data_IF_869400278173
#
_entry.id   IF_869400278173
#
_cell.length_a   1.000
_cell.length_b   1.000
_cell.length_c   1.000
_cell.angle_alpha   90.00
_cell.angle_beta   90.00
_cell.angle_gamma   90.00
#
_symmetry.space_group_name_H-M   'P 1'
#
loop_
_entity.id
_entity.type
_entity.pdbx_description
1 polymer ?
#
# COMPACT_ATOMS: atom_id res chain seq x y z
N UNK A 1 -28.96 -10.75 26.12
CA UNK A 1 -27.34 -10.56 25.22
C UNK A 1 -27.05 -9.87 24.04
N UNK A 2 -27.70 -10.91 22.43
CA UNK A 2 -27.61 -9.58 21.46
C UNK A 2 -27.67 -8.20 21.40
N UNK A 3 -28.90 -7.52 21.95
CA UNK A 3 -28.90 -6.27 21.91
C UNK A 3 -28.37 -5.19 22.26
N UNK A 4 -27.37 -5.93 23.42
CA UNK A 4 -26.24 -4.59 24.42
C UNK A 4 -24.77 -4.91 23.22
N UNK A 5 -24.61 -6.13 22.90
CA UNK A 5 -23.44 -6.25 21.46
C UNK A 5 -23.76 -5.64 20.25
N UNK A 6 -24.83 -5.14 19.87
CA UNK A 6 -25.54 -4.48 18.72
C UNK A 6 -25.00 -2.92 19.21
N UNK A 7 -25.53 -2.77 20.07
CA UNK A 7 -25.16 -0.80 20.33
C UNK A 7 -23.75 -0.54 20.50
N UNK A 8 -22.86 -1.66 21.17
CA UNK A 8 -21.32 -1.45 21.42
C UNK A 8 -20.77 -1.48 20.06
N UNK A 9 -21.22 -2.49 19.11
CA UNK A 9 -20.58 -2.73 17.55
C UNK A 9 -21.36 -0.76 16.81
N UNK A 10 -22.20 -0.42 17.15
CA UNK A 10 -22.86 1.05 16.44
C UNK A 10 -22.20 2.15 17.13
N UNK A 11 -21.52 1.68 18.31
CA UNK A 11 -20.25 2.86 18.77
C UNK A 11 -18.53 2.70 18.43
N UNK A 12 -18.71 1.41 18.19
CA UNK A 12 -17.36 1.00 17.74
C UNK A 12 -17.50 1.56 16.27
N UNK A 13 -18.14 1.71 15.62
CA UNK A 13 -18.80 1.69 13.93
C UNK A 13 -18.12 3.58 14.10
N UNK A 14 -18.88 4.38 15.31
CA UNK A 14 -19.04 5.81 14.59
C UNK A 14 -17.21 6.35 14.95
N UNK A 15 -16.90 5.37 16.50
CA UNK A 15 -15.51 5.13 16.42
C UNK A 15 -14.60 5.50 15.88
N UNK A 16 -14.55 4.80 14.75
CA UNK A 16 -13.90 3.84 13.97
C UNK A 16 -14.04 5.05 12.76
N UNK A 17 -15.38 5.61 12.18
CA UNK A 17 -15.71 6.57 11.44
C UNK A 17 -14.67 7.98 11.62
N UNK A 18 -15.15 8.48 13.23
CA UNK A 18 -14.89 9.48 13.36
C UNK A 18 -13.34 9.69 13.72
N UNK A 19 -12.53 8.39 14.07
CA UNK A 19 -11.08 8.55 14.33
C UNK A 19 -11.10 8.12 15.70
N UNK A 20 -12.06 8.39 16.56
CA UNK A 20 -12.00 8.50 18.26
C UNK A 20 -11.29 7.40 19.13
N UNK A 21 -10.41 7.52 18.99
CA UNK A 21 -9.46 5.93 19.96
C UNK A 21 -9.92 6.12 21.03
N UNK A 22 -10.79 6.85 21.88
CA UNK A 22 -10.81 6.50 23.46
C UNK A 22 -12.33 6.51 23.47
N UNK A 23 -13.16 6.54 22.59
CA UNK A 23 -13.93 5.73 22.34
C UNK A 23 -14.05 4.04 21.95
N UNK A 24 -13.13 3.99 20.66
CA UNK A 24 -12.52 2.77 20.48
C UNK A 24 -11.91 1.95 21.58
N UNK A 25 -11.02 2.56 22.18
CA UNK A 25 -10.82 1.40 23.34
C UNK A 25 -11.43 1.15 24.65
N UNK A 26 -12.49 2.08 24.52
CA UNK A 26 -13.42 1.99 25.84
C UNK A 26 -14.43 0.33 24.97
N UNK A 27 -14.85 0.60 23.65
CA UNK A 27 -15.57 -0.24 23.33
C UNK A 27 -14.64 -1.56 23.05
N UNK A 28 -13.92 -1.29 22.94
CA UNK A 28 -12.77 -2.65 22.86
C UNK A 28 -12.71 -3.53 23.84
N UNK A 29 -12.56 -3.09 25.36
CA UNK A 29 -12.58 -3.67 26.04
C UNK A 29 -13.82 -4.67 26.94
N UNK A 30 -15.00 -4.13 26.01
CA UNK A 30 -16.19 -4.49 26.40
C UNK A 30 -16.81 -5.79 25.06
N UNK A 31 -16.06 -6.17 24.08
CA UNK A 31 -16.27 -6.57 23.24
C UNK A 31 -14.93 -8.20 23.02
N UNK A 32 -15.51 -9.02 22.59
CA UNK A 32 -14.78 -10.38 22.76
C UNK A 32 -14.44 -10.01 20.90
N UNK A 33 -12.59 -10.82 20.64
CA UNK A 33 -12.12 -10.21 19.36
C UNK A 33 -12.11 -11.22 18.34
N UNK A 34 -13.23 -12.47 19.26
CA UNK A 34 -14.18 -13.40 18.04
C UNK A 34 -15.06 -12.82 17.20
N UNK A 35 -16.04 -12.46 17.90
CA UNK A 35 -17.49 -11.68 17.73
C UNK A 35 -16.95 -10.47 16.64
N UNK A 36 -15.99 -9.39 17.31
CA UNK A 36 -15.46 -8.16 16.47
C UNK A 36 -14.67 -8.69 14.89
N UNK A 37 -14.16 -9.89 14.88
CA UNK A 37 -13.70 -10.32 13.55
C UNK A 37 -15.06 -10.76 12.76
N UNK A 38 -16.09 -11.36 13.20
CA UNK A 38 -17.11 -11.62 12.31
C UNK A 38 -17.89 -11.15 11.83
N UNK A 39 -18.01 -9.32 12.80
CA UNK A 39 -18.97 -8.65 12.44
C UNK A 39 -18.68 -7.51 10.81
N UNK A 40 -20.22 -7.19 10.82
CA UNK A 40 -19.46 -5.92 9.31
C UNK A 40 -20.03 -5.37 9.82
N UNK A 41 -20.26 -3.98 9.42
CA UNK A 41 -20.43 -2.48 8.97
C UNK A 41 -20.90 -2.12 8.08
N UNK A 42 -22.05 -1.07 7.94
CA UNK A 42 -22.59 -0.51 6.91
C UNK A 42 -21.55 0.67 6.72
N UNK A 43 -21.00 1.21 5.61
CA UNK A 43 -20.39 2.22 5.24
C UNK A 43 -20.94 2.25 4.11
N UNK A 44 -21.12 3.73 3.38
CA UNK A 44 -21.09 4.00 1.72
C UNK A 44 -22.03 3.46 1.02
N UNK A 45 -22.80 1.99 1.79
CA UNK A 45 -23.14 1.19 0.50
C UNK A 45 -22.77 -0.19 0.66
N UNK A 46 -21.34 -0.16 1.37
CA UNK A 46 -20.31 -1.52 1.30
C UNK A 46 -20.63 -2.11 2.77
N UNK A 47 -20.45 -2.95 2.95
CA UNK A 47 -19.98 -3.92 4.43
C UNK A 47 -19.48 -4.39 4.12
N UNK A 48 -18.12 -3.97 5.15
CA UNK A 48 -16.79 -3.86 5.81
C UNK A 48 -17.05 -4.53 7.07
N UNK A 49 -15.32 -5.32 6.82
CA UNK A 49 -14.95 -5.26 8.35
C UNK A 49 -14.46 -4.11 9.10
N UNK A 50 -13.96 -4.05 10.19
CA UNK A 50 -13.57 -3.16 11.00
C UNK A 50 -12.08 -2.20 10.54
N UNK A 51 -11.61 -3.02 9.69
CA UNK A 51 -9.97 -2.63 9.22
C UNK A 51 -10.29 -2.48 7.69
N UNK A 52 -11.22 -2.51 7.39
CA UNK A 52 -11.86 -2.26 5.52
C UNK A 52 -12.48 -0.69 6.03
N UNK A 53 -13.45 -0.46 7.56
CA UNK A 53 -13.87 0.29 7.46
C UNK A 53 -13.35 1.66 7.88
N UNK A 54 -11.94 1.07 8.65
CA UNK A 54 -10.84 2.35 8.83
C UNK A 54 -9.81 3.11 7.80
N UNK A 55 -9.69 1.80 6.96
CA UNK A 55 -9.40 2.42 5.90
C UNK A 55 -9.93 2.94 4.87
N UNK A 56 -11.86 3.02 4.62
CA UNK A 56 -12.47 3.65 3.61
C UNK A 56 -12.46 4.94 4.63
N UNK A 57 -13.00 5.34 5.81
CA UNK A 57 -12.68 6.21 6.47
C UNK A 57 -11.29 7.02 6.85
N UNK A 58 -10.35 6.63 6.23
CA UNK A 58 -9.05 7.57 6.62
C UNK A 58 -8.75 7.54 7.93
N UNK A 59 -8.40 6.46 8.23
CA UNK A 59 -8.39 6.39 10.19
C UNK A 59 -6.97 5.47 10.42
N UNK A 60 -5.83 6.20 9.93
CA UNK A 60 -4.32 5.40 9.97
C UNK A 60 -4.24 4.88 11.63
N UNK A 61 -4.76 5.92 12.12
CA UNK A 61 -4.35 5.46 13.78
C UNK A 61 -5.47 4.41 14.15
N UNK A 62 -6.66 4.57 13.98
CA UNK A 62 -7.75 3.44 14.44
C UNK A 62 -7.34 2.28 13.69
N UNK A 63 -6.96 2.01 12.48
CA UNK A 63 -6.04 0.88 11.76
C UNK A 63 -5.16 0.51 12.73
N UNK A 64 -4.34 1.13 12.79
CA UNK A 64 -2.81 0.74 14.20
C UNK A 64 -3.22 0.24 15.13
N UNK A 65 -4.03 1.04 15.97
CA UNK A 65 -4.97 -0.08 16.58
C UNK A 65 -6.12 -1.14 17.14
N UNK A 66 -6.61 -1.17 15.87
CA UNK A 66 -6.98 -2.47 15.18
C UNK A 66 -5.84 -3.71 14.96
N UNK A 67 -5.32 -2.93 14.11
CA UNK A 67 -4.60 -4.35 14.14
C UNK A 67 -3.35 -4.97 15.19
N UNK A 68 -2.87 -4.14 16.05
CA UNK A 68 -2.17 -4.02 16.88
C UNK A 68 -3.21 -5.10 18.52
N UNK A 69 -4.43 -4.97 18.18
CA UNK A 69 -5.09 -5.58 18.89
C UNK A 69 -5.38 -7.20 18.28
N UNK A 70 -4.40 -7.67 17.19
CA UNK A 70 -4.71 -8.84 16.86
C UNK A 70 -5.80 -9.11 15.55
N UNK A 71 -6.34 -8.65 15.11
CA UNK A 71 -7.00 -8.49 14.14
C UNK A 71 -6.55 -8.60 12.88
N UNK A 72 -7.17 -9.85 12.31
CA UNK A 72 -6.39 -10.45 11.19
C UNK A 72 -6.09 -9.14 9.76
N UNK A 73 -5.15 -9.43 8.81
CA UNK A 73 -4.83 -8.77 7.70
C UNK A 73 -5.44 -9.50 5.95
N UNK A 74 -7.43 -9.11 6.99
CA UNK A 74 -7.65 -9.78 5.59
C UNK A 74 -9.07 -9.01 5.02
N UNK A 75 -9.01 -8.71 3.64
CA UNK A 75 -10.06 -7.99 3.69
C UNK A 75 -11.33 -9.15 3.42
N UNK A 76 -12.42 -8.56 3.70
CA UNK A 76 -13.91 -9.19 3.55
C UNK A 76 -14.13 -9.21 1.76
N UNK A 77 -13.54 -8.18 0.70
CA UNK A 77 -13.74 -7.98 -0.42
C UNK A 77 -12.35 -8.13 -0.93
N UNK A 78 -12.59 -9.08 -2.63
CA UNK A 78 -11.67 -9.26 -3.03
C UNK A 78 -10.33 -8.42 -3.30
N UNK A 79 -10.72 -7.17 -2.72
CA UNK A 79 -9.55 -6.66 -2.81
C UNK A 79 -8.55 -6.42 -1.72
N UNK A 80 -7.34 -6.64 -1.89
CA UNK A 80 -6.57 -6.56 -0.35
C UNK A 80 -6.45 -5.34 0.41
N UNK A 81 -6.59 -5.08 1.55
CA UNK A 81 -6.39 -4.27 2.61
C UNK A 81 -5.85 -3.14 2.08
N UNK A 82 -4.67 -3.32 1.60
CA UNK A 82 -3.11 -3.01 1.30
C UNK A 82 -3.63 -1.79 -0.15
N UNK A 83 -4.21 -2.49 -0.96
CA UNK A 83 -4.93 -1.74 -2.48
C UNK A 83 -5.92 -0.62 -1.92
N UNK A 84 -6.90 -1.14 -0.92
CA UNK A 84 -7.67 -0.59 -0.67
C UNK A 84 -7.14 0.69 0.22
N UNK A 85 -6.05 0.76 0.73
CA UNK A 85 -5.17 1.69 1.24
C UNK A 85 -4.91 2.93 0.00
N UNK A 86 -3.54 1.95 -1.05
CA UNK A 86 -3.47 2.95 -2.05
C UNK A 86 -4.50 3.74 -2.55
N UNK A 87 -5.65 3.42 -2.47
CA UNK A 87 -7.02 3.70 -3.39
C UNK A 87 -7.78 5.34 -2.39
N UNK A 88 -7.20 5.23 -1.34
CA UNK A 88 -7.61 6.52 -0.64
C UNK A 88 -6.81 7.45 -0.59
N UNK A 89 -7.55 8.29 -0.59
CA UNK A 89 -7.34 9.98 -1.18
C UNK A 89 -6.69 11.02 -0.88
N UNK A 90 -6.48 10.75 0.49
CA UNK A 90 -5.92 11.55 1.42
C UNK A 90 -4.53 11.01 2.36
N UNK A 91 -5.22 9.97 3.04
CA UNK A 91 -4.31 9.07 4.01
C UNK A 91 -3.78 7.78 3.55
N UNK A 92 -3.61 7.46 1.85
CA UNK A 92 -3.30 6.62 1.54
C UNK A 92 -1.64 6.28 2.43
N UNK A 93 -0.64 7.12 2.29
CA UNK A 93 0.58 6.76 2.71
C UNK A 93 0.55 6.68 4.08
N UNK A 94 -0.01 6.88 4.87
CA UNK A 94 0.01 6.81 5.91
C UNK A 94 -1.25 5.39 6.71
N UNK A 95 -1.66 5.05 5.89
CA UNK A 95 -2.31 3.77 5.90
C UNK A 95 -1.76 2.66 5.06
N UNK A 96 -1.02 2.81 4.09
CA UNK A 96 0.08 2.27 3.79
C UNK A 96 0.95 1.70 4.33
N UNK A 97 1.49 2.79 5.24
CA UNK A 97 2.54 2.60 6.17
C UNK A 97 2.27 1.49 7.15
N UNK A 98 1.06 2.02 7.72
CA UNK A 98 0.21 1.07 8.86
C UNK A 98 0.10 -0.65 8.66
N UNK A 99 -0.27 -0.87 7.32
CA UNK A 99 -0.13 -2.20 7.44
C UNK A 99 0.89 -2.58 6.87
N UNK A 100 1.86 -2.04 6.35
CA UNK A 100 3.02 -2.69 6.08
C UNK A 100 4.18 -2.93 7.53
N UNK A 101 3.94 -2.05 8.38
CA UNK A 101 4.40 -2.15 10.32
C UNK A 101 3.46 -3.40 10.52
N UNK A 102 2.70 -3.73 10.04
CA UNK A 102 1.75 -4.73 10.56
C UNK A 102 1.97 -6.22 9.67
N UNK A 103 3.00 -6.03 8.83
CA UNK A 103 3.13 -7.45 8.15
C UNK A 103 1.94 -7.75 6.77
N UNK A 104 1.87 -6.70 6.44
CA UNK A 104 0.91 -6.64 5.23
C UNK A 104 1.56 -7.63 3.92
N UNK A 105 1.68 -8.03 3.29
CA UNK A 105 2.48 -9.04 1.81
C UNK A 105 2.64 -7.72 1.10
N UNK A 106 3.88 -7.79 0.46
CA UNK A 106 3.37 -7.25 -1.20
C UNK A 106 3.02 -8.05 -2.14
N UNK A 107 2.49 -8.95 -2.21
CA UNK A 107 2.56 -10.31 -3.03
C UNK A 107 0.97 -10.44 -3.32
N UNK A 108 -0.36 -10.50 -3.82
CA UNK A 108 -1.35 -10.59 -4.28
C UNK A 108 -2.49 -11.59 -5.27
N UNK A 109 -1.53 -12.88 -5.24
CA UNK A 109 -1.78 -13.43 -6.91
C UNK A 109 -2.89 -13.63 -7.32
N UNK A 110 -4.36 -12.95 -6.65
CA UNK A 110 -5.34 -13.46 -6.80
C UNK A 110 -6.23 -11.72 -6.89
N UNK A 111 -5.43 -10.84 -6.49
CA UNK A 111 -6.02 -9.39 -7.15
C UNK A 111 -5.18 -9.24 -8.58
N UNK A 112 -6.04 -8.34 -9.20
CA UNK A 112 -5.94 -7.99 -10.56
C UNK A 112 -4.50 -7.10 -11.15
N UNK A 113 -3.72 -6.30 -9.92
CA UNK A 113 -2.29 -6.57 -10.04
C UNK A 113 -1.47 -7.53 -9.31
N UNK A 114 -0.55 -8.27 -9.61
CA UNK A 114 -0.14 -9.36 -8.16
C UNK A 114 0.79 -8.61 -7.72
N UNK A 115 1.30 -7.61 -7.53
CA UNK A 115 2.28 -7.23 -6.91
C UNK A 115 1.84 -5.49 -6.31
N UNK A 116 1.87 -5.09 -5.11
CA UNK A 116 2.01 -3.98 -4.06
C UNK A 116 2.77 -2.90 -5.15
N UNK A 117 4.06 -2.71 -5.20
CA UNK A 117 5.05 -1.75 -5.66
C UNK A 117 4.21 -1.66 -7.74
N UNK A 118 3.50 -2.68 -8.41
CA UNK A 118 3.10 -2.48 -9.61
C UNK A 118 1.32 -1.44 -9.55
N UNK A 119 1.07 -2.17 -8.69
CA UNK A 119 -0.73 -1.42 -7.81
C UNK A 119 -0.47 0.36 -7.84
N UNK A 120 1.00 0.50 -7.14
CA UNK A 120 0.76 2.22 -6.79
C UNK A 120 0.55 2.79 -8.34
N UNK A 121 1.53 1.90 -9.76
CA UNK A 121 0.72 2.91 -10.67
C UNK A 121 -0.60 3.28 -11.06
N UNK A 122 -1.07 1.98 -10.72
CA UNK A 122 -2.38 2.24 -11.29
C UNK A 122 -3.98 2.91 -10.26
N UNK A 123 -3.17 2.97 -8.84
CA UNK A 123 -3.77 3.23 -7.80
C UNK A 123 -3.44 5.06 -7.15
N UNK A 124 -2.15 4.85 -6.81
CA UNK A 124 -1.44 6.38 -6.96
C UNK A 124 -1.54 7.28 -7.91
N UNK A 125 -1.58 8.52 -7.21
CA UNK A 125 -1.37 9.86 -7.86
C UNK A 125 -0.25 10.01 -8.31
N UNK A 126 0.15 10.65 -10.04
CA UNK A 126 1.94 10.95 -9.52
C UNK A 126 2.32 11.47 -8.97
N UNK A 127 1.67 12.91 -7.91
CA UNK A 127 2.39 13.36 -7.41
C UNK A 127 2.86 12.30 -5.74
N UNK A 128 1.97 11.68 -5.49
CA UNK A 128 2.03 10.28 -4.71
C UNK A 128 3.06 8.99 -4.65
N UNK A 129 2.91 9.11 -6.12
CA UNK A 129 3.64 7.96 -6.27
C UNK A 129 4.97 7.52 -6.08
N UNK A 130 5.85 8.43 -6.22
CA UNK A 130 6.98 8.06 -5.61
C UNK A 130 7.26 8.05 -4.76
N UNK A 131 6.45 8.70 -3.16
CA UNK A 131 6.50 8.56 -2.05
C UNK A 131 5.47 6.99 -1.30
N UNK A 132 4.99 6.42 -2.37
CA UNK A 132 4.48 5.44 -2.31
C UNK A 132 5.31 4.47 -2.58
N UNK A 133 6.13 4.30 -3.64
CA UNK A 133 7.20 3.36 -3.99
C UNK A 133 8.27 3.17 -3.41
N UNK A 134 9.36 4.27 -2.61
CA UNK A 134 9.72 4.61 -1.66
C UNK A 134 9.46 4.30 -0.23
N UNK A 135 8.35 4.04 0.19
CA UNK A 135 7.75 3.51 1.70
C UNK A 135 7.45 2.07 1.07
N UNK A 136 7.51 1.51 0.12
CA UNK A 136 7.14 0.09 -0.02
C UNK A 136 8.79 -0.45 -0.14
N UNK A 137 9.53 0.13 -0.62
CA UNK A 137 11.30 0.12 -0.66
C UNK A 137 11.75 -0.15 0.58
N UNK A 138 11.41 1.05 1.43
CA UNK A 138 11.62 1.01 3.03
C UNK A 138 11.49 0.06 3.61
N UNK A 139 10.62 -0.96 3.17
CA UNK A 139 9.64 -2.33 3.95
C UNK A 139 10.10 -3.33 3.23
N UNK A 140 11.04 -3.47 2.54
CA UNK A 140 11.91 -4.36 1.40
C UNK A 140 11.01 -4.93 0.33
N UNK A 141 10.09 -4.51 -0.28
CA UNK A 141 9.52 -4.38 -1.85
C UNK A 141 10.71 -4.83 -2.68
N UNK A 142 10.80 -5.97 -3.05
CA UNK A 142 11.46 -6.24 -4.34
C UNK A 142 10.55 -5.53 -5.73
N UNK A 143 11.67 -3.99 -5.92
CA UNK A 143 12.25 -3.40 -7.32
C UNK A 143 11.77 -3.97 -8.22
N UNK A 144 12.59 -5.30 -8.19
CA UNK A 144 12.62 -5.69 -9.40
C UNK A 144 11.73 -6.45 -9.92
N UNK A 145 11.03 -7.04 -9.58
CA UNK A 145 9.47 -7.59 -9.43
C UNK A 145 8.86 -7.20 -10.96
N UNK A 146 8.27 -8.50 -12.17
CA UNK A 146 7.73 -7.67 -12.97
C UNK A 146 6.14 -8.72 -12.74
N UNK A 147 5.51 -8.12 -13.68
CA UNK A 147 4.32 -8.98 -14.45
C UNK A 147 4.83 -9.27 -15.11
N UNK A 148 3.30 -10.01 -15.49
CA UNK A 148 2.96 -11.22 -16.66
C UNK A 148 3.81 -10.19 -18.13
N UNK A 149 3.69 -9.15 -18.32
CA UNK A 149 4.07 -8.54 -19.57
C UNK A 149 5.73 -7.83 -19.17
N UNK A 150 6.53 -8.54 -18.39
CA UNK A 150 7.80 -8.13 -18.04
C UNK A 150 7.80 -6.70 -17.38
N UNK A 151 6.60 -5.72 -17.44
CA UNK A 151 7.19 -4.83 -16.31
C UNK A 151 7.10 -4.57 -15.47
N UNK A 152 8.53 -4.41 -15.01
CA UNK A 152 8.91 -4.07 -13.72
C UNK A 152 8.54 -2.65 -13.30
N UNK A 153 8.57 -1.67 -12.05
CA UNK A 153 8.33 -0.32 -11.71
C UNK A 153 9.17 0.42 -12.48
N UNK A 154 10.46 0.36 -13.02
CA UNK A 154 11.13 1.35 -13.62
C UNK A 154 10.94 1.26 -15.14
N UNK A 155 10.56 -0.20 -15.65
CA UNK A 155 9.98 0.18 -17.07
C UNK A 155 8.85 0.88 -16.96
N UNK A 156 7.40 0.85 -16.07
CA UNK A 156 6.89 1.93 -16.18
C UNK A 156 7.37 3.34 -16.05
N UNK A 157 8.00 3.47 -15.03
CA UNK A 157 8.44 5.33 -15.17
C UNK A 157 9.21 5.11 -16.45
N UNK A 158 9.63 4.70 -16.83
CA UNK A 158 10.42 5.11 -18.30
C UNK A 158 9.44 5.05 -19.20
N UNK A 159 8.74 4.50 -19.00
CA UNK A 159 7.13 4.50 -20.15
C UNK A 159 6.65 5.73 -19.81
N UNK A 160 6.44 6.57 -18.87
CA UNK A 160 5.48 7.54 -18.85
C UNK A 160 6.86 8.85 -18.55
N UNK A 161 7.86 8.74 -18.92
CA UNK A 161 8.83 9.51 -19.44
C UNK A 161 8.93 10.59 -17.50
N UNK A 162 9.14 9.75 -16.77
CA UNK A 162 9.16 10.46 -15.40
C UNK A 162 10.55 10.11 -15.12
N UNK A 163 11.96 11.20 -15.60
CA UNK A 163 12.33 11.40 -15.48
C UNK A 163 12.90 11.41 -14.15
N UNK A 164 12.66 11.66 -12.83
CA UNK A 164 12.76 11.95 -11.26
C UNK A 164 12.29 10.76 -10.27
N UNK A 165 11.37 10.07 -10.94
CA UNK A 165 11.23 8.47 -10.70
C UNK A 165 11.97 7.38 -11.05
N UNK A 166 12.32 7.63 -12.57
CA UNK A 166 13.57 6.56 -13.05
C UNK A 166 14.58 7.06 -12.07
N UNK A 167 15.43 8.11 -11.74
CA UNK A 167 16.58 8.43 -10.88
C UNK A 167 16.20 7.62 -9.82
N UNK A 168 14.96 8.06 -9.11
CA UNK A 168 14.82 7.25 -7.48
C UNK A 168 14.99 6.19 -7.64
N UNK A 169 14.23 5.00 -8.36
CA UNK A 169 14.37 3.61 -8.39
C UNK A 169 15.76 3.70 -8.84
N UNK A 170 16.15 3.52 -9.94
CA UNK A 170 17.84 3.34 -10.05
C UNK A 170 19.12 3.65 -8.74
N UNK A 171 18.29 4.55 -8.36
CA UNK A 171 19.30 4.93 -6.93
C UNK A 171 19.17 3.96 -5.93
N UNK A 172 17.59 3.57 -6.05
CA UNK A 172 17.15 2.24 -4.68
C UNK A 172 17.28 1.14 -5.15
N UNK A 173 17.88 0.45 -6.44
CA UNK A 173 18.59 -0.80 -6.52
C UNK A 173 17.48 -1.34 -7.72
N UNK A 174 16.68 -0.94 -8.21
CA UNK A 174 15.71 -1.19 -9.55
C UNK A 174 17.15 -1.61 -10.44
N UNK A 175 16.95 -2.12 -11.03
CA UNK A 175 17.88 -2.79 -11.99
C UNK A 175 17.05 -2.41 -13.56
N UNK A 176 18.27 -1.61 -14.53
CA UNK A 176 18.07 -1.06 -15.69
C UNK A 176 18.29 -2.43 -16.74
N UNK A 177 17.50 -3.05 -17.68
CA UNK A 177 17.20 -4.26 -18.34
C UNK A 177 18.43 -3.63 -19.44
N UNK A 178 19.29 -4.63 -19.75
CA UNK A 178 20.38 -4.60 -20.45
C UNK A 178 19.66 -4.20 -21.86
N UNK A 179 18.44 -4.44 -22.87
CA UNK A 179 18.12 -4.36 -24.28
C UNK A 179 16.51 -3.97 -24.01
N UNK A 180 16.72 -2.39 -23.27
CA UNK A 180 15.60 -1.40 -22.76
C UNK A 180 15.12 -1.82 -24.49
N UNK A 181 14.23 -1.49 -25.00
CA UNK A 181 13.36 -2.03 -26.59
C UNK A 181 13.38 -0.35 -26.92
N UNK A 182 13.18 -0.54 -28.50
CA UNK A 182 13.20 0.83 -28.81
C UNK A 182 11.69 1.37 -28.66
N UNK A 183 11.72 2.39 -28.88
CA UNK A 183 10.63 3.65 -28.24
C UNK A 183 9.99 3.35 -27.09
N UNK A 184 10.32 2.04 -26.03
CA UNK A 184 9.87 2.51 -24.74
C UNK A 184 9.63 3.77 -23.98
N UNK A 185 11.11 5.03 -24.13
CA UNK A 185 11.13 6.18 -23.76
C UNK A 185 11.97 6.97 -24.56
N UNK A 186 11.77 8.04 -24.09
CA UNK A 186 12.58 9.54 -25.23
C UNK A 186 14.15 8.85 -25.20
N UNK A 187 15.26 8.95 -26.09
CA UNK A 187 16.37 8.60 -26.37
C UNK A 187 16.98 9.60 -25.19
N UNK A 188 16.62 10.44 -25.17
CA UNK A 188 17.20 11.27 -23.67
C UNK A 188 17.16 10.85 -22.32
N UNK A 189 16.10 10.35 -22.15
CA UNK A 189 15.67 9.30 -20.87
C UNK A 189 16.38 7.90 -21.11
N UNK A 190 16.10 7.67 -21.48
CA UNK A 190 16.82 5.77 -21.93
C UNK A 190 18.74 6.33 -21.88
N UNK A 191 19.52 7.30 -22.57
CA UNK A 191 20.99 7.44 -21.79
C UNK A 191 21.11 8.21 -20.42
N UNK A 192 20.13 9.33 -20.36
CA UNK A 192 20.13 9.22 -19.03
C UNK A 192 20.06 8.26 -17.78
N UNK A 193 19.02 7.34 -17.66
CA UNK A 193 18.92 6.21 -17.02
C UNK A 193 20.10 4.87 -17.14
N UNK A 194 21.12 4.92 -18.39
CA UNK A 194 21.92 4.05 -18.43
C UNK A 194 22.98 5.08 -17.11
N UNK A 195 23.16 6.18 -17.47
CA UNK A 195 24.01 6.90 -16.40
C UNK A 195 23.72 6.90 -14.92
N UNK A 196 23.04 6.77 -14.92
CA UNK A 196 22.39 6.62 -13.70
C UNK A 196 22.99 5.27 -12.82
N UNK A 197 22.63 4.34 -13.83
CA UNK A 197 22.83 2.84 -13.52
C UNK A 197 24.64 2.78 -13.08
N UNK A 198 25.36 3.26 -13.98
CA UNK A 198 26.57 2.97 -14.21
C UNK A 198 27.10 3.98 -13.17
N UNK A 199 26.57 5.10 -12.76
CA UNK A 199 26.84 5.84 -11.33
C UNK A 199 26.63 4.98 -10.16
N UNK A 200 25.68 4.22 -10.13
CA UNK A 200 25.67 3.64 -9.24
C UNK A 200 26.34 2.70 -8.70
N UNK A 201 26.95 1.74 -9.73
CA UNK A 201 27.79 0.69 -9.96
C UNK A 201 29.02 0.89 -9.33
N UNK A 202 29.57 1.92 -9.86
CA UNK A 202 30.61 2.57 -9.03
C UNK A 202 30.52 3.58 -7.96
N UNK A 203 29.80 3.82 -7.41
CA UNK A 203 29.41 4.02 -5.74
C UNK A 203 29.38 2.84 -5.30
N UNK A 204 29.08 1.52 -5.58
CA UNK A 204 28.97 0.42 -5.15
C UNK A 204 30.44 -0.27 -4.84
N UNK A 205 31.03 0.10 -5.90
CA UNK A 205 32.40 -0.37 -6.30
C UNK A 205 33.63 0.62 -5.09
N UNK A 206 32.80 1.45 -5.45
CA UNK A 206 33.62 2.21 -3.92
C UNK A 206 33.54 2.17 -2.69
N UNK A 207 32.87 1.81 -1.82
CA UNK A 207 32.37 1.20 -0.99
C UNK A 207 32.61 -0.07 -0.29
N UNK A 208 32.92 -0.75 -1.22
CA UNK A 208 33.35 -2.57 -1.51
C UNK A 208 34.92 -1.90 -0.57
#
# INVERSE_FOLDING_TARGET
>A
MLFFTRHHFKKLQQAIIDGDLTLLKKQFGKLDHASLQQERFSFQDMTLNAQELAIQAGQPKVLEHLLSAGLALESSTASPLLYQALRQQEQSLALLTVLLQAGAPFEYPEAETDYALLACFKYCSEDKLMLHLSRLNEYGADLNRADAEENTALILALKSNQQALVQMLINSGAALPENLAEGICSDELRQYAKRCSEDLRIRQMMLG
#
